data_IF_746144385606
#
_entry.id   IF_746144385606
#
_cell.length_a   1.000
_cell.length_b   1.000
_cell.length_c   1.000
_cell.angle_alpha   90.00
_cell.angle_beta   90.00
_cell.angle_gamma   90.00
#
_symmetry.space_group_name_H-M   'P 1'
#
loop_
_entity.id
_entity.type
_entity.pdbx_description
1 polymer ?
#
# COMPACT_ATOMS: atom_id res chain seq x y z
N UNK A 1 61.19 52.58 22.71
CA UNK A 1 62.66 51.94 23.09
C UNK A 1 62.44 50.38 22.87
N UNK A 2 63.41 49.52 22.26
CA UNK A 2 64.18 47.94 22.21
C UNK A 2 63.08 47.39 20.87
N UNK A 3 62.62 46.74 20.05
CA UNK A 3 63.72 45.83 19.35
C UNK A 3 64.08 44.53 19.52
N UNK A 4 64.19 43.74 18.24
CA UNK A 4 64.57 42.23 17.88
C UNK A 4 62.95 41.62 17.81
N UNK A 5 62.78 41.27 17.18
CA UNK A 5 63.42 40.24 15.76
C UNK A 5 64.30 39.18 15.98
N UNK A 6 63.76 37.90 15.41
CA UNK A 6 64.42 37.04 14.44
C UNK A 6 63.83 35.60 14.83
N UNK A 7 63.86 34.35 13.92
CA UNK A 7 63.67 33.23 13.61
C UNK A 7 62.92 32.30 14.54
N UNK A 8 61.71 31.92 13.62
CA UNK A 8 61.77 30.39 13.58
C UNK A 8 60.87 30.07 12.36
N UNK A 9 61.46 29.59 11.58
CA UNK A 9 61.15 29.22 10.46
C UNK A 9 61.80 27.62 9.44
N UNK A 10 61.77 26.93 10.59
CA UNK A 10 62.25 25.52 9.75
C UNK A 10 61.31 24.35 10.69
N UNK A 11 61.38 23.18 9.78
CA UNK A 11 61.10 21.87 10.27
C UNK A 11 59.22 21.56 10.95
N UNK A 12 58.16 22.00 10.11
CA UNK A 12 57.07 21.01 9.95
C UNK A 12 56.56 20.60 8.90
N UNK A 13 57.51 20.26 7.96
CA UNK A 13 56.68 19.03 6.47
C UNK A 13 57.45 18.32 6.17
N UNK A 14 57.30 16.76 7.22
CA UNK A 14 57.62 15.77 6.69
C UNK A 14 56.77 14.46 7.71
N UNK A 15 55.51 13.98 7.28
CA UNK A 15 55.21 12.65 7.19
C UNK A 15 53.04 12.98 7.51
N UNK A 16 52.81 13.52 6.52
CA UNK A 16 50.99 12.60 6.46
C UNK A 16 50.33 12.89 4.90
N UNK A 17 51.08 11.74 4.49
CA UNK A 17 50.40 11.71 3.02
C UNK A 17 48.84 10.38 3.39
N UNK A 18 47.77 10.77 3.18
CA UNK A 18 46.62 9.78 3.35
C UNK A 18 46.89 8.86 1.89
N UNK A 19 47.28 7.24 2.55
CA UNK A 19 47.47 6.50 1.95
C UNK A 19 46.44 5.63 1.19
N UNK A 20 46.12 6.28 -0.40
CA UNK A 20 45.08 6.11 -1.13
C UNK A 20 44.81 4.14 -1.86
N UNK A 21 44.33 3.63 -0.46
CA UNK A 21 43.64 2.63 -0.47
C UNK A 21 42.98 2.45 -1.50
N UNK A 22 43.40 1.47 -2.34
CA UNK A 22 42.54 0.91 -3.74
C UNK A 22 41.79 -0.06 -2.66
N UNK A 23 40.63 0.27 -2.45
CA UNK A 23 39.53 -0.72 -2.24
C UNK A 23 38.84 -1.58 -3.50
N UNK A 24 39.41 -2.58 -4.10
CA UNK A 24 38.61 -3.14 -5.38
C UNK A 24 37.96 -4.04 -4.44
N UNK A 25 36.55 -3.57 -4.91
CA UNK A 25 35.55 -4.63 -4.49
C UNK A 25 34.67 -5.74 -5.03
N UNK A 26 35.73 -6.43 -5.14
CA UNK A 26 35.65 -7.55 -5.73
C UNK A 26 34.79 -8.42 -5.31
N UNK A 27 33.55 -8.50 -4.56
CA UNK A 27 32.88 -8.98 -4.27
C UNK A 27 31.35 -9.40 -4.75
N UNK A 28 31.29 -8.94 -6.31
CA UNK A 28 30.26 -8.88 -6.97
C UNK A 28 30.59 -9.68 -8.18
N UNK A 29 29.37 -10.84 -8.08
CA UNK A 29 29.40 -12.03 -8.52
C UNK A 29 29.13 -11.87 -9.79
N UNK A 30 29.00 -10.75 -10.95
CA UNK A 30 28.54 -10.19 -11.97
C UNK A 30 28.56 -10.72 -12.90
N UNK A 31 28.44 -11.35 -13.77
CA UNK A 31 29.20 -11.70 -15.05
C UNK A 31 29.37 -10.30 -16.17
N UNK A 32 30.63 -10.02 -16.83
CA UNK A 32 30.84 -9.51 -17.38
C UNK A 32 30.08 -8.87 -18.74
N UNK A 33 29.57 -9.34 -18.89
CA UNK A 33 28.66 -8.96 -19.94
C UNK A 33 27.07 -8.39 -19.99
N UNK A 34 26.97 -7.95 -18.62
CA UNK A 34 26.37 -6.74 -17.84
C UNK A 34 26.71 -5.51 -17.63
N UNK A 35 26.49 -4.94 -19.18
CA UNK A 35 27.29 -3.60 -19.24
C UNK A 35 26.83 -2.46 -17.80
N UNK A 36 28.14 -1.26 -17.92
CA UNK A 36 28.24 -0.61 -17.55
C UNK A 36 27.79 0.70 -18.27
N UNK A 37 27.19 1.71 -17.42
CA UNK A 37 26.76 3.03 -18.38
C UNK A 37 27.92 4.09 -18.69
N UNK A 38 27.60 4.52 -19.71
CA UNK A 38 28.39 5.96 -20.43
C UNK A 38 29.57 6.53 -19.25
N UNK A 39 29.24 6.06 -18.07
CA UNK A 39 29.40 6.85 -16.91
C UNK A 39 30.48 6.23 -15.65
N UNK A 40 30.56 5.04 -16.32
CA UNK A 40 30.56 3.64 -15.26
C UNK A 40 30.15 3.51 -14.03
N UNK A 41 29.08 4.29 -14.15
CA UNK A 41 28.73 3.97 -13.14
C UNK A 41 27.80 2.64 -12.76
N UNK A 42 27.04 1.84 -11.73
CA UNK A 42 26.19 0.82 -11.51
C UNK A 42 25.01 1.21 -12.21
N UNK A 43 24.39 0.69 -13.09
CA UNK A 43 22.78 0.95 -13.46
C UNK A 43 21.97 0.40 -12.07
N UNK A 44 21.36 1.14 -11.09
CA UNK A 44 20.79 1.34 -9.81
C UNK A 44 21.28 2.34 -8.93
N UNK A 45 20.52 3.30 -8.91
CA UNK A 45 20.97 4.12 -7.79
C UNK A 45 20.74 3.13 -6.94
N UNK A 46 21.52 3.64 -5.73
CA UNK A 46 21.48 2.89 -4.53
C UNK A 46 20.60 3.35 -3.56
N UNK A 47 19.17 3.04 -2.91
CA UNK A 47 19.10 3.59 -2.10
C UNK A 47 20.01 4.49 -1.05
N UNK A 48 19.61 5.88 -1.12
CA UNK A 48 20.21 6.51 -0.34
C UNK A 48 20.15 6.47 1.30
N UNK A 49 19.11 6.29 1.55
CA UNK A 49 18.02 5.65 2.85
C UNK A 49 17.55 4.65 2.94
N UNK A 50 18.35 3.44 2.38
CA UNK A 50 17.74 2.20 3.11
C UNK A 50 17.74 2.31 4.10
N UNK A 51 16.30 1.78 4.75
CA UNK A 51 15.50 1.91 5.83
C UNK A 51 16.25 1.06 6.53
N UNK A 52 16.56 1.19 8.08
CA UNK A 52 17.68 0.90 8.45
C UNK A 52 18.16 -0.19 8.90
N UNK A 53 17.81 -1.56 8.32
CA UNK A 53 17.57 -2.56 8.42
C UNK A 53 16.65 -3.75 7.27
N UNK A 54 17.57 -4.33 6.14
CA UNK A 54 17.42 -4.84 5.39
C UNK A 54 16.94 -6.25 6.28
N UNK A 55 15.76 -6.92 6.41
CA UNK A 55 15.53 -7.99 7.71
C UNK A 55 15.31 -8.22 8.43
N UNK A 56 15.00 -6.75 9.43
CA UNK A 56 14.16 -6.49 10.70
C UNK A 56 12.87 -6.33 10.32
N UNK A 57 11.89 -6.58 9.44
CA UNK A 57 10.49 -6.03 9.67
C UNK A 57 10.08 -7.60 8.78
N UNK A 58 10.51 -8.28 8.91
CA UNK A 58 9.87 -10.06 9.09
C UNK A 58 9.48 -10.74 9.87
N UNK A 59 9.79 -9.77 11.20
CA UNK A 59 9.82 -11.11 12.37
C UNK A 59 8.26 -10.96 12.57
N UNK A 60 7.19 -10.23 11.82
CA UNK A 60 5.87 -9.78 12.08
C UNK A 60 4.80 -10.45 11.34
N UNK A 61 5.25 -11.29 10.17
CA UNK A 61 4.47 -11.96 9.24
C UNK A 61 3.29 -13.09 9.79
N UNK A 62 2.89 -12.99 10.98
CA UNK A 62 1.85 -13.78 11.05
C UNK A 62 0.82 -13.04 11.50
N UNK A 63 -0.61 -13.30 11.48
CA UNK A 63 -1.68 -13.01 12.65
C UNK A 63 -1.61 -13.24 13.59
N UNK A 64 -1.99 -11.94 14.03
CA UNK A 64 -1.62 -11.47 15.37
C UNK A 64 -2.92 -10.70 15.84
N UNK A 65 -2.96 -11.31 17.48
CA UNK A 65 -4.16 -10.53 18.13
C UNK A 65 -4.46 -9.26 18.12
N UNK A 66 -5.04 -8.41 17.64
CA UNK A 66 -5.12 -7.25 17.44
C UNK A 66 -6.18 -6.42 17.78
N UNK A 67 -6.46 -5.36 18.26
CA UNK A 67 -7.50 -3.97 18.64
C UNK A 67 -8.43 -3.62 17.74
N UNK A 68 -9.35 -2.84 17.43
CA UNK A 68 -10.04 -2.19 16.38
C UNK A 68 -9.35 -1.67 15.76
N UNK A 69 -8.61 -0.90 16.48
CA UNK A 69 -7.81 0.04 15.26
C UNK A 69 -6.67 -0.58 15.07
N UNK A 70 -6.13 -2.59 14.72
CA UNK A 70 -4.91 -2.65 14.17
C UNK A 70 -4.08 -2.53 15.22
N UNK A 71 -3.69 -1.97 16.44
CA UNK A 71 -2.59 -2.21 17.41
C UNK A 71 -2.69 -3.35 18.05
N UNK A 72 -1.62 -4.12 18.20
CA UNK A 72 -1.17 -5.70 19.03
C UNK A 72 -1.80 -5.94 20.42
N UNK A 73 -2.44 -6.36 21.00
CA UNK A 73 -2.52 -6.87 22.04
C UNK A 73 -1.35 -7.50 22.31
N UNK A 74 -0.57 -7.27 23.64
CA UNK A 74 0.18 -7.88 24.21
C UNK A 74 0.37 -8.90 25.36
N UNK A 75 0.74 -10.13 25.75
CA UNK A 75 0.82 -10.72 26.74
C UNK A 75 1.34 -9.77 28.51
N UNK A 76 1.26 -10.65 29.28
CA UNK A 76 1.44 -10.15 30.62
C UNK A 76 3.58 -9.68 30.19
N UNK A 77 4.11 -10.44 29.06
CA UNK A 77 5.52 -10.39 29.32
C UNK A 77 6.32 -9.18 27.46
N UNK A 78 4.93 -8.44 27.34
CA UNK A 78 5.05 -7.69 26.48
C UNK A 78 5.76 -8.59 25.09
N UNK A 79 4.86 -9.82 24.89
CA UNK A 79 5.24 -10.43 23.39
C UNK A 79 3.43 -10.12 23.14
N UNK A 80 3.93 -10.08 21.20
CA UNK A 80 2.62 -10.65 21.10
C UNK A 80 2.06 -12.10 21.29
N UNK A 81 0.97 -12.14 20.34
CA UNK A 81 -0.22 -13.05 20.31
C UNK A 81 -0.59 -13.40 19.41
N UNK A 82 0.67 -14.58 18.39
CA UNK A 82 -0.29 -15.11 16.79
C UNK A 82 -1.31 -15.39 17.32
N UNK A 83 -2.24 -15.79 16.21
CA UNK A 83 -3.57 -16.80 16.14
C UNK A 83 -3.38 -17.87 15.33
N UNK A 84 -4.50 -19.04 15.48
CA UNK A 84 -4.50 -20.31 14.57
C UNK A 84 -5.96 -19.74 13.63
N UNK A 85 -6.16 -20.29 12.69
CA UNK A 85 -6.90 -20.51 11.71
C UNK A 85 -8.61 -20.27 12.33
N UNK A 86 -8.72 -21.09 13.60
CA UNK A 86 -9.79 -20.93 14.57
C UNK A 86 -9.96 -19.99 15.17
N UNK A 87 -9.23 -19.49 15.53
CA UNK A 87 -8.68 -18.08 16.10
C UNK A 87 -8.39 -18.22 17.79
N UNK A 88 -7.70 -19.16 17.99
CA UNK A 88 -6.97 -19.84 19.08
C UNK A 88 -6.00 -19.01 19.22
N UNK A 89 -5.25 -18.33 20.77
CA UNK A 89 -4.68 -17.86 20.96
C UNK A 89 -3.09 -18.32 20.82
N UNK A 90 -2.09 -18.09 20.15
CA UNK A 90 -0.99 -19.15 20.59
C UNK A 90 -0.07 -18.24 21.59
N UNK A 91 0.58 -18.95 22.44
CA UNK A 91 1.44 -18.25 23.17
C UNK A 91 3.02 -18.12 22.83
N UNK A 92 3.51 -16.99 22.85
CA UNK A 92 5.09 -17.00 23.15
C UNK A 92 5.46 -17.00 24.39
N UNK A 93 7.18 -17.37 24.17
CA UNK A 93 7.88 -17.57 25.52
C UNK A 93 8.74 -16.50 25.46
N UNK A 94 9.13 -15.75 26.87
CA UNK A 94 10.64 -15.05 26.49
C UNK A 94 11.77 -15.39 26.48
N UNK A 95 12.12 -15.50 25.82
CA UNK A 95 13.74 -16.27 26.02
C UNK A 95 14.93 -15.65 25.59
N UNK A 96 15.62 -15.10 26.38
CA UNK A 96 17.13 -14.16 26.60
C UNK A 96 16.34 -13.06 25.77
N UNK A 97 15.03 -12.55 25.90
CA UNK A 97 14.57 -11.17 26.02
C UNK A 97 14.31 -10.82 24.35
N UNK A 98 13.89 -12.09 24.02
CA UNK A 98 13.12 -12.32 22.66
C UNK A 98 12.07 -12.67 22.55
N UNK A 99 10.84 -12.37 21.61
CA UNK A 99 9.90 -13.19 22.28
C UNK A 99 9.72 -14.95 21.30
N UNK A 100 9.70 -15.67 21.55
CA UNK A 100 10.22 -17.23 20.60
C UNK A 100 8.52 -17.35 20.16
N UNK A 101 7.85 -18.30 19.07
CA UNK A 101 6.76 -19.02 19.47
C UNK A 101 7.02 -20.51 19.88
N UNK A 102 6.52 -21.40 20.47
CA UNK A 102 7.19 -22.74 20.89
C UNK A 102 6.85 -23.87 19.74
N UNK A 103 8.03 -24.02 19.87
CA UNK A 103 7.98 -25.64 18.61
C UNK A 103 6.84 -26.24 17.85
N UNK A 104 6.19 -26.81 19.27
CA UNK A 104 5.05 -27.54 18.45
C UNK A 104 3.84 -26.15 18.03
N UNK A 105 3.90 -25.06 18.46
CA UNK A 105 2.70 -24.40 18.00
C UNK A 105 3.30 -23.83 16.23
N UNK A 106 4.31 -24.16 15.76
CA UNK A 106 5.13 -23.71 14.65
C UNK A 106 3.96 -23.61 13.31
N UNK A 107 3.29 -25.06 13.62
CA UNK A 107 2.36 -25.34 12.25
C UNK A 107 1.33 -25.22 12.94
N UNK A 108 0.71 -24.26 13.49
CA UNK A 108 -0.37 -23.85 13.83
C UNK A 108 -0.74 -22.57 13.64
N UNK A 109 0.47 -21.20 13.42
CA UNK A 109 0.13 -20.05 13.29
C UNK A 109 -0.08 -19.62 11.74
N UNK A 110 -0.65 -18.96 11.42
CA UNK A 110 -0.87 -18.38 9.82
C UNK A 110 0.26 -17.36 9.52
N UNK A 111 0.61 -17.02 8.76
CA UNK A 111 1.16 -16.44 7.80
C UNK A 111 -0.17 -15.63 6.87
N UNK A 112 0.76 -14.23 7.29
CA UNK A 112 -0.16 -13.06 6.47
C UNK A 112 0.10 -13.27 5.32
N UNK A 113 -1.16 -13.84 3.91
CA UNK A 113 -0.29 -13.84 2.61
C UNK A 113 -0.38 -12.07 2.05
N UNK A 114 0.70 -11.99 1.37
CA UNK A 114 0.69 -10.54 1.07
C UNK A 114 0.19 -10.57 -0.75
N UNK A 115 0.50 -12.04 -1.91
CA UNK A 115 0.57 -12.06 -3.37
C UNK A 115 1.42 -10.55 -3.57
N UNK A 116 0.24 -9.84 -4.59
CA UNK A 116 1.00 -8.77 -5.12
C UNK A 116 1.17 -7.56 -4.20
N UNK A 117 0.42 -7.34 -3.67
CA UNK A 117 0.49 -6.08 -2.13
C UNK A 117 2.47 -6.33 -2.03
N UNK A 118 2.93 -7.71 -1.94
CA UNK A 118 4.71 -7.95 -1.65
C UNK A 118 5.15 -6.66 -2.52
N UNK A 119 4.86 -6.04 -3.29
CA UNK A 119 5.02 -5.13 -4.06
C UNK A 119 5.54 -3.61 -3.29
N UNK A 120 4.66 -3.13 -2.44
CA UNK A 120 5.14 -2.36 -1.28
C UNK A 120 6.41 -2.49 -1.03
N UNK A 121 7.19 -3.30 -1.37
CA UNK A 121 8.27 -3.77 -0.49
C UNK A 121 9.73 -3.26 -1.46
N UNK A 122 9.20 -2.71 -2.55
CA UNK A 122 9.76 -2.32 -3.62
C UNK A 122 10.67 -0.99 -3.51
N UNK A 123 12.13 -0.59 -3.62
CA UNK A 123 12.65 0.56 -3.19
C UNK A 123 11.56 1.76 -3.54
N UNK A 124 11.76 2.87 -2.91
CA UNK A 124 10.96 3.72 -2.50
C UNK A 124 10.76 4.86 -4.49
N UNK A 125 11.80 4.58 -5.26
CA UNK A 125 11.70 5.20 -6.46
C UNK A 125 10.70 4.62 -7.26
N UNK A 126 10.47 3.21 -7.24
CA UNK A 126 9.09 2.49 -7.81
C UNK A 126 8.31 3.07 -7.89
N UNK A 127 7.54 3.30 -6.02
CA UNK A 127 6.39 3.89 -5.98
C UNK A 127 5.85 5.14 -6.23
N UNK A 128 7.49 6.16 -6.72
CA UNK A 128 7.18 7.39 -6.60
C UNK A 128 7.23 7.66 -8.09
N UNK A 129 7.57 6.38 -9.09
CA UNK A 129 7.50 6.51 -10.38
C UNK A 129 6.10 6.04 -10.73
N UNK A 130 5.77 5.55 -10.02
CA UNK A 130 4.28 4.56 -10.50
C UNK A 130 2.84 6.00 -9.84
N UNK A 131 3.47 6.35 -8.91
CA UNK A 131 2.42 7.31 -8.50
C UNK A 131 2.70 9.02 -9.60
N UNK A 132 4.09 9.35 -10.24
CA UNK A 132 3.77 10.32 -10.98
C UNK A 132 3.06 9.89 -12.64
N UNK A 133 3.56 8.25 -12.62
CA UNK A 133 2.50 7.93 -13.87
C UNK A 133 1.26 8.65 -13.35
N UNK A 134 0.48 7.61 -12.33
CA UNK A 134 -0.68 7.96 -12.14
C UNK A 134 -0.95 9.39 -12.39
N UNK A 135 -0.70 9.72 -11.30
CA UNK A 135 -0.59 11.76 -11.07
C UNK A 135 -0.63 12.64 -12.81
N UNK A 136 0.09 11.56 -13.94
CA UNK A 136 0.06 12.45 -14.87
C UNK A 136 -0.82 11.71 -15.78
N UNK A 137 -1.84 10.82 -15.75
CA UNK A 137 -3.00 10.25 -15.99
C UNK A 137 -4.44 11.09 -15.67
N UNK A 138 -4.32 11.54 -14.24
CA UNK A 138 -5.51 11.73 -13.64
C UNK A 138 -5.21 13.34 -14.35
N UNK A 139 -3.66 14.05 -14.47
CA UNK A 139 -4.07 15.29 -14.69
C UNK A 139 -4.25 15.69 -16.23
N UNK A 140 -4.05 14.70 -17.32
CA UNK A 140 -4.20 14.20 -18.47
C UNK A 140 -5.89 13.76 -18.92
N UNK A 141 -6.81 13.64 -18.10
CA UNK A 141 -8.03 13.08 -17.81
C UNK A 141 -8.62 13.89 -18.11
N UNK A 142 -9.87 14.14 -19.19
CA UNK A 142 -11.15 14.83 -20.07
C UNK A 142 -12.20 15.05 -18.39
N UNK A 143 -12.61 13.79 -17.75
CA UNK A 143 -13.54 13.41 -16.09
C UNK A 143 -12.50 11.91 -15.43
N UNK A 144 -12.77 12.74 -14.07
CA UNK A 144 -12.59 12.00 -13.39
C UNK A 144 -13.57 11.48 -12.77
N UNK A 145 -14.37 9.86 -12.88
CA UNK A 145 -15.13 9.51 -12.10
C UNK A 145 -14.77 8.20 -10.53
N UNK A 146 -15.56 8.01 -9.76
CA UNK A 146 -15.32 6.49 -9.37
C UNK A 146 -16.07 5.51 -10.23
N UNK A 147 -15.75 4.28 -10.01
CA UNK A 147 -16.08 3.01 -10.75
C UNK A 147 -17.06 2.33 -9.73
N UNK A 148 -17.57 1.03 -9.71
CA UNK A 148 -18.37 0.74 -8.93
C UNK A 148 -17.64 0.15 -8.03
N UNK A 149 -16.33 0.01 -7.70
CA UNK A 149 -15.77 -0.76 -7.01
C UNK A 149 -15.28 0.78 -5.58
N UNK A 150 -15.25 1.78 -6.35
CA UNK A 150 -14.69 2.93 -6.06
C UNK A 150 -13.32 3.61 -6.00
N UNK A 151 -12.47 2.82 -7.53
CA UNK A 151 -11.70 3.14 -7.89
C UNK A 151 -12.05 4.49 -8.75
N UNK A 152 -10.65 4.90 -9.07
CA UNK A 152 -10.32 6.16 -9.92
C UNK A 152 -10.54 5.73 -11.51
N UNK A 153 -11.40 5.97 -12.02
CA UNK A 153 -12.08 5.97 -12.99
C UNK A 153 -11.73 7.33 -14.19
N UNK A 154 -10.98 7.20 -15.41
CA UNK A 154 -10.42 8.16 -16.05
C UNK A 154 -11.11 8.02 -17.34
N UNK A 155 -11.47 9.46 -17.81
CA UNK A 155 -11.92 9.08 -19.22
C UNK A 155 -11.14 10.33 -20.33
N UNK A 156 -10.36 9.95 -21.29
CA UNK A 156 -9.83 10.84 -22.09
C UNK A 156 -10.28 10.81 -23.61
N UNK A 157 -10.74 11.70 -23.73
CA UNK A 157 -11.25 11.10 -25.59
C UNK A 157 -12.54 10.34 -25.36
N UNK A 158 -12.50 9.46 -26.15
CA UNK A 158 -13.42 8.27 -26.50
C UNK A 158 -13.28 6.84 -25.71
N UNK A 159 -11.52 7.41 -24.75
CA UNK A 159 -11.41 6.06 -23.87
C UNK A 159 -11.74 6.12 -22.49
N UNK A 160 -12.21 5.34 -21.93
CA UNK A 160 -12.32 5.56 -20.40
C UNK A 160 -11.74 3.94 -19.73
N UNK A 161 -10.84 3.96 -18.34
CA UNK A 161 -10.42 2.94 -18.17
C UNK A 161 -10.43 3.22 -16.72
N UNK A 162 -10.15 2.42 -15.51
CA UNK A 162 -9.73 2.57 -14.33
C UNK A 162 -8.26 2.52 -14.34
N UNK A 163 -7.94 2.80 -13.25
CA UNK A 163 -6.44 2.95 -12.80
C UNK A 163 -6.44 1.13 -12.57
N UNK A 164 -5.71 0.19 -13.63
CA UNK A 164 -5.88 -0.64 -13.35
C UNK A 164 -4.34 -0.98 -12.90
N UNK A 165 -3.46 -0.90 -12.91
CA UNK A 165 -2.07 -0.90 -12.46
C UNK A 165 -2.31 -0.60 -10.75
N UNK A 166 -1.36 -2.39 -10.24
CA UNK A 166 -1.30 -2.22 -8.82
C UNK A 166 -0.75 -1.28 -8.01
N UNK A 167 0.99 -1.33 -8.83
CA UNK A 167 1.64 -0.13 -8.37
C UNK A 167 1.22 1.35 -8.18
N UNK A 168 0.47 1.37 -9.52
CA UNK A 168 -0.15 3.29 -9.71
C UNK A 168 -0.79 3.12 -8.45
N UNK A 169 -1.90 2.13 -7.77
CA UNK A 169 -3.09 2.42 -7.15
C UNK A 169 -2.61 2.39 -5.88
N UNK A 170 -0.91 1.72 -5.23
CA UNK A 170 -0.92 1.15 -3.99
C UNK A 170 0.33 2.50 -3.68
N UNK A 171 0.55 3.07 -4.75
CA UNK A 171 1.53 4.56 -4.71
C UNK A 171 0.54 5.56 -4.53
N UNK A 172 -0.76 5.89 -4.93
CA UNK A 172 -1.66 6.96 -4.79
C UNK A 172 -2.30 6.52 -3.36
N UNK A 173 -2.32 4.94 -3.00
CA UNK A 173 -2.71 4.93 -1.51
C UNK A 173 -1.54 5.89 -0.29
N UNK A 174 -0.65 5.10 -1.05
CA UNK A 174 0.37 5.63 0.29
C UNK A 174 0.47 7.73 0.02
N UNK A 175 0.25 8.05 -0.83
CA UNK A 175 0.27 9.54 -0.87
C UNK A 175 -1.15 10.45 -0.51
N UNK A 176 -2.20 9.93 -0.58
CA UNK A 176 -3.98 9.92 -0.07
C UNK A 176 -3.56 9.99 1.51
N UNK A 177 -3.22 8.74 1.79
CA UNK A 177 -2.72 8.44 3.43
C UNK A 177 -2.00 9.32 4.06
N UNK A 178 -0.58 9.97 3.12
CA UNK A 178 0.39 10.48 4.20
C UNK A 178 -0.42 12.51 4.11
N UNK A 179 -1.10 12.65 3.16
CA UNK A 179 -1.38 14.28 2.75
C UNK A 179 -2.76 14.34 3.02
N UNK A 180 -3.86 13.50 3.30
CA UNK A 180 -5.13 14.07 2.74
C UNK A 180 -5.76 14.65 1.65
N UNK A 181 -5.09 14.10 0.54
CA UNK A 181 -4.87 14.82 -0.86
C UNK A 181 -3.93 13.65 -1.99
N UNK A 182 -4.43 14.18 -2.92
CA UNK A 182 -3.28 13.63 -4.06
C UNK A 182 -2.63 14.84 -4.31
N UNK A 183 -1.02 14.70 -3.75
CA UNK A 183 -0.37 16.13 -4.30
C UNK A 183 0.05 16.09 -5.23
N UNK A 184 0.07 17.37 -6.19
CA UNK A 184 0.37 17.93 -7.62
C UNK A 184 -0.52 17.35 -8.26
N UNK A 185 -2.13 17.07 -7.99
CA UNK A 185 -3.21 17.39 -8.73
C UNK A 185 -3.58 19.02 -9.14
N UNK A 186 -3.74 18.91 -10.34
CA UNK A 186 -3.57 20.14 -11.12
C UNK A 186 -5.67 20.84 -11.58
N UNK A 187 -5.82 19.80 -11.23
CA UNK A 187 -7.38 19.42 -11.76
C UNK A 187 -8.24 21.07 -10.94
N UNK A 188 -9.13 21.45 -11.39
CA UNK A 188 -9.86 22.62 -10.49
C UNK A 188 -10.99 21.75 -9.97
N UNK A 189 -11.49 22.52 -9.10
CA UNK A 189 -12.46 21.94 -8.18
C UNK A 189 -13.96 21.64 -8.73
N UNK A 190 -14.15 22.75 -10.03
CA UNK A 190 -15.43 22.47 -10.43
C UNK A 190 -15.46 21.22 -11.72
N UNK A 191 -13.82 20.70 -12.02
CA UNK A 191 -13.88 19.06 -12.48
C UNK A 191 -13.99 18.11 -11.80
N UNK A 192 -13.40 18.18 -10.84
CA UNK A 192 -13.41 16.91 -9.47
C UNK A 192 -14.98 17.13 -9.21
N UNK A 193 -15.69 17.89 -9.25
CA UNK A 193 -17.29 18.01 -8.72
C UNK A 193 -17.17 17.13 -7.22
N UNK A 194 -17.75 16.36 -7.07
CA UNK A 194 -18.29 15.22 -5.59
C UNK A 194 -16.39 14.77 -5.48
N UNK A 195 -15.36 14.39 -6.13
CA UNK A 195 -13.96 14.11 -5.91
C UNK A 195 -13.26 15.24 -5.60
N UNK A 196 -13.98 16.47 -4.93
CA UNK A 196 -12.94 17.87 -4.95
C UNK A 196 -12.23 17.72 -3.46
N UNK A 197 -12.44 16.40 -2.62
CA UNK A 197 -11.67 16.27 -1.42
C UNK A 197 -10.35 15.66 -1.99
N UNK A 198 -10.19 15.13 -3.27
CA UNK A 198 -9.08 14.54 -3.24
C UNK A 198 -7.80 15.66 -3.80
N UNK A 199 -7.94 16.90 -3.90
CA UNK A 199 -7.43 18.24 -3.62
C UNK A 199 -7.04 19.11 -2.32
N UNK A 200 -5.82 19.20 -2.14
CA UNK A 200 -5.78 20.13 -1.54
C UNK A 200 -6.68 21.40 -0.76
N UNK A 201 -6.96 21.66 0.24
CA UNK A 201 -7.95 22.81 0.20
C UNK A 201 -7.29 23.83 0.36
N UNK A 202 -6.11 24.26 -0.07
CA UNK A 202 -4.99 25.02 0.12
C UNK A 202 -4.88 25.61 -1.58
N UNK A 203 -5.43 24.33 -2.22
CA UNK A 203 -5.06 24.94 -3.94
C UNK A 203 -4.29 23.74 -4.37
N UNK A 204 -4.37 23.45 -5.99
CA UNK A 204 -3.75 22.63 -6.55
C UNK A 204 -2.35 23.53 -6.68
N UNK A 205 -1.66 21.94 -6.54
CA UNK A 205 0.11 21.92 -6.61
C UNK A 205 0.21 22.28 -5.09
N UNK A 206 -0.51 22.12 -3.71
CA UNK A 206 -0.09 22.32 -2.18
C UNK A 206 0.46 20.66 -2.21
N UNK A 207 1.50 21.23 -0.86
CA UNK A 207 2.05 19.63 -0.55
C UNK A 207 2.06 19.80 1.15
N UNK A 208 1.25 20.38 1.75
CA UNK A 208 1.37 20.32 3.25
C UNK A 208 -0.05 19.35 3.48
N UNK A 209 0.03 18.27 4.64
CA UNK A 209 -0.67 17.26 4.71
C UNK A 209 -1.97 18.30 5.55
N UNK A 210 -3.27 17.27 4.97
CA UNK A 210 -4.38 17.89 5.31
C UNK A 210 -4.96 16.17 6.58
N UNK A 211 -5.80 16.67 7.43
CA UNK A 211 -6.39 15.71 7.98
C UNK A 211 -7.27 14.51 7.27
N UNK A 212 -7.19 13.66 6.98
CA UNK A 212 -8.45 12.32 6.54
C UNK A 212 -9.15 12.46 6.85
N UNK A 213 -10.33 12.64 6.21
CA UNK A 213 -11.81 12.17 6.39
C UNK A 213 -12.23 10.98 6.04
N UNK A 214 -13.51 11.25 6.26
CA UNK A 214 -14.22 9.12 5.69
C UNK A 214 -14.32 9.17 3.90
N UNK A 215 -14.06 10.09 3.09
CA UNK A 215 -14.08 9.93 1.85
C UNK A 215 -12.88 9.90 1.79
N UNK A 216 -11.91 10.27 1.92
CA UNK A 216 -10.34 10.01 1.84
C UNK A 216 -10.25 8.85 2.09
N UNK A 217 -10.81 8.21 3.28
CA UNK A 217 -10.80 6.70 3.79
C UNK A 217 -11.40 5.84 2.92
N UNK A 218 -12.51 5.65 2.41
CA UNK A 218 -13.44 5.26 1.23
C UNK A 218 -12.51 5.24 0.48
N UNK A 219 -11.92 6.48 -0.92
CA UNK A 219 -10.65 6.29 -1.79
C UNK A 219 -9.59 5.19 -1.13
N UNK A 220 -9.49 5.81 -0.21
CA UNK A 220 -7.87 4.91 -0.07
C UNK A 220 -8.30 3.48 0.28
N UNK A 221 -9.43 2.66 0.82
CA UNK A 221 -10.26 1.42 0.62
C UNK A 221 -10.12 0.77 -0.79
N UNK A 222 -10.35 1.62 -1.46
CA UNK A 222 -10.93 1.30 -3.19
C UNK A 222 -9.37 0.99 -3.58
N UNK A 223 -8.24 1.90 -3.25
CA UNK A 223 -7.00 2.38 -4.00
C UNK A 223 -6.23 0.99 -3.61
N UNK A 224 -6.23 1.07 -1.94
CA UNK A 224 -5.79 -0.57 -1.24
C UNK A 224 -6.84 -1.76 -2.45
N UNK A 225 -7.54 -1.71 -2.50
CA UNK A 225 -7.80 -3.00 -3.05
C UNK A 225 -7.55 -3.56 -4.30
N UNK A 226 -7.36 -2.40 -5.11
CA UNK A 226 -7.00 -2.49 -6.61
C UNK A 226 -5.65 -2.36 -6.37
N UNK A 227 -4.60 -2.66 -6.03
CA UNK A 227 -3.33 -2.84 -5.64
C UNK A 227 -3.58 -4.27 -5.15
N UNK A 228 -4.59 -4.93 -4.58
CA UNK A 228 -4.28 -6.20 -4.05
C UNK A 228 -4.44 -7.70 -4.87
N UNK A 229 -5.14 -8.30 -4.57
CA UNK A 229 -4.60 -10.05 -5.72
C UNK A 229 -6.60 -9.86 -5.70
N UNK A 230 -6.76 -9.60 -6.91
CA UNK A 230 -8.14 -9.78 -7.45
C UNK A 230 -9.09 -11.27 -7.19
N UNK A 231 -8.74 -12.25 -6.43
CA UNK A 231 -9.25 -13.16 -6.06
C UNK A 231 -8.82 -13.57 -4.53
N UNK A 232 -8.01 -13.12 -3.82
CA UNK A 232 -7.46 -12.79 -2.68
C UNK A 232 -8.34 -12.17 -1.57
N UNK A 233 -8.16 -12.46 -0.47
CA UNK A 233 -8.79 -11.42 0.82
C UNK A 233 -7.99 -10.91 1.40
N UNK A 234 -8.48 -8.99 1.88
CA UNK A 234 -7.58 -8.80 2.70
C UNK A 234 -8.22 -8.45 4.24
N UNK A 235 -6.60 -8.87 5.09
CA UNK A 235 -6.95 -9.57 6.56
C UNK A 235 -6.48 -7.65 6.92
N UNK A 236 -6.81 -8.00 8.11
CA UNK A 236 -5.82 -7.09 9.18
C UNK A 236 -4.71 -6.55 9.44
N UNK A 237 -4.01 -8.06 9.27
CA UNK A 237 -2.92 -7.98 9.37
C UNK A 237 -1.58 -7.39 8.32
N UNK A 238 -2.57 -7.66 7.22
CA UNK A 238 -2.23 -7.39 5.75
C UNK A 238 -2.02 -5.66 5.87
N UNK A 239 -3.40 -5.25 6.10
CA UNK A 239 -3.37 -3.65 6.07
C UNK A 239 -2.26 -2.97 7.19
N UNK A 240 -2.10 -3.71 8.01
CA UNK A 240 -1.41 -3.01 9.27
C UNK A 240 0.14 -2.91 8.52
N UNK A 241 0.89 -4.29 8.13
CA UNK A 241 1.93 -4.88 8.14
C UNK A 241 2.34 -3.46 6.52
N UNK A 242 1.33 -3.95 5.82
CA UNK A 242 1.68 -3.42 4.13
C UNK A 242 1.72 -0.93 4.83
N UNK A 243 0.89 -0.91 5.88
CA UNK A 243 1.18 0.80 6.78
C UNK A 243 2.62 1.24 7.16
N UNK A 244 2.87 0.04 8.12
CA UNK A 244 4.11 0.12 8.36
C UNK A 244 5.29 0.10 7.29
N UNK A 245 5.53 -0.76 6.13
CA UNK A 245 6.28 -1.05 5.12
C UNK A 245 6.11 0.63 3.58
N UNK A 246 5.03 1.34 3.79
CA UNK A 246 4.82 2.29 3.49
C UNK A 246 4.90 3.49 4.68
N UNK A 247 5.68 3.32 5.27
CA UNK A 247 6.30 4.48 5.78
C UNK A 247 4.63 4.91 6.83
N UNK A 248 3.33 4.57 6.55
CA UNK A 248 2.30 5.13 7.42
C UNK A 248 2.22 5.39 9.11
N UNK A 249 3.18 4.11 9.54
CA UNK A 249 3.19 4.00 10.53
C UNK A 249 4.49 4.79 11.27
N UNK A 250 4.12 5.58 12.31
CA UNK A 250 5.11 6.00 12.99
C UNK A 250 6.32 5.42 13.66
N UNK A 251 7.30 5.04 14.13
CA UNK A 251 8.21 5.01 14.55
C UNK A 251 8.71 5.85 15.56
N UNK A 252 8.69 6.03 16.89
CA UNK A 252 8.99 6.75 17.83
C UNK A 252 9.67 5.95 18.72
N UNK A 253 10.95 5.85 18.13
CA UNK A 253 12.42 4.97 18.84
C UNK A 253 12.03 3.92 19.87
N UNK A 254 11.42 2.90 19.32
CA UNK A 254 10.55 1.59 19.53
C UNK A 254 9.38 1.56 19.78
N UNK A 255 9.13 2.72 19.76
CA UNK A 255 7.52 2.57 19.90
C UNK A 255 7.01 2.64 18.82
N UNK A 256 6.27 1.99 17.94
CA UNK A 256 5.74 1.79 16.92
C UNK A 256 3.79 2.64 17.18
N UNK A 257 4.21 3.45 16.57
CA UNK A 257 3.05 4.89 16.34
C UNK A 257 1.95 3.69 15.10
N UNK A 258 0.56 2.97 15.32
CA UNK A 258 0.19 2.58 14.36
C UNK A 258 -0.93 3.75 13.75
N UNK A 259 -1.19 3.79 12.32
CA UNK A 259 -2.02 4.73 12.01
C UNK A 259 -3.74 4.76 12.19
N UNK A 260 -3.89 5.94 12.28
CA UNK A 260 -4.90 5.74 13.88
C UNK A 260 -6.56 5.78 12.45
N UNK A 261 -6.80 4.96 12.46
CA UNK A 261 -8.23 4.77 12.12
C UNK A 261 -9.78 4.94 12.78
N UNK A 262 -9.42 5.56 13.95
CA UNK A 262 -10.57 5.76 14.97
C UNK A 262 -11.60 6.81 14.49
N UNK A 263 -13.16 6.49 14.69
CA UNK A 263 -13.74 7.06 13.78
C UNK A 263 -14.20 6.72 12.66
N UNK A 264 -13.28 5.81 11.74
CA UNK A 264 -13.85 5.16 10.30
C UNK A 264 -14.96 4.08 10.84
N UNK A 265 -15.72 4.28 9.50
CA UNK A 265 -16.76 2.78 9.98
C UNK A 265 -17.16 2.84 8.49
N UNK A 266 -17.77 1.37 8.46
CA UNK A 266 -17.84 0.84 6.62
C UNK A 266 -19.47 -0.05 7.16
N UNK A 267 -19.94 0.24 5.94
CA UNK A 267 -21.59 -0.19 5.92
C UNK A 267 -21.91 -0.48 4.49
N UNK A 268 -21.45 -1.95 4.47
CA UNK A 268 -21.96 -2.45 3.03
C UNK A 268 -23.25 -1.76 2.25
N UNK A 269 -24.02 -2.37 2.74
CA UNK A 269 -25.49 -2.05 2.12
C UNK A 269 -25.38 -0.40 1.83
N UNK A 270 -25.18 0.40 2.62
CA UNK A 270 -24.92 1.78 2.41
C UNK A 270 -24.28 2.08 0.94
N UNK A 271 -22.92 1.47 1.18
CA UNK A 271 -22.27 1.42 -0.01
C UNK A 271 -22.41 1.22 -1.48
N UNK A 272 -23.25 0.04 -1.35
CA UNK A 272 -23.61 -0.90 -2.96
C UNK A 272 -24.73 -0.88 -2.97
N UNK A 273 -25.64 -1.02 -2.19
CA UNK A 273 -27.16 -1.40 -2.39
C UNK A 273 -27.68 -0.53 -3.39
N UNK A 274 -27.66 1.20 -3.85
CA UNK A 274 -27.88 1.58 -5.21
C UNK A 274 -27.25 1.44 -6.55
N UNK A 275 -25.77 0.53 -6.47
CA UNK A 275 -24.52 0.66 -7.43
C UNK A 275 -25.30 -0.79 -8.39
N UNK A 276 -25.35 -0.08 -9.37
CA UNK A 276 -25.81 -0.78 -10.96
C UNK A 276 -25.23 -0.37 -12.18
N UNK A 277 -24.01 -1.18 -12.00
CA UNK A 277 -23.27 -1.55 -13.55
C UNK A 277 -23.83 -1.74 -14.74
N UNK A 278 -23.92 -1.67 -15.96
CA UNK A 278 -24.13 -2.30 -16.84
C UNK A 278 -23.10 -3.49 -17.39
N UNK A 279 -23.38 -4.53 -16.73
CA UNK A 279 -22.43 -5.65 -17.26
C UNK A 279 -23.17 -7.04 -17.85
N UNK A 280 -22.15 -8.02 -18.01
CA UNK A 280 -23.10 -9.20 -18.82
C UNK A 280 -23.54 -10.09 -17.98
N UNK A 281 -24.60 -10.40 -18.17
CA UNK A 281 -25.75 -11.36 -17.68
C UNK A 281 -25.90 -12.49 -18.07
N UNK A 282 -26.15 -13.83 -17.61
CA UNK A 282 -26.16 -14.53 -18.66
C UNK A 282 -25.43 -15.86 -17.37
N UNK A 283 -25.49 -17.27 -17.91
CA UNK A 283 -25.29 -18.01 -19.28
C UNK A 283 -27.64 -17.86 -19.77
N UNK A 284 -27.82 -17.51 -21.07
CA UNK A 284 -29.35 -17.96 -20.99
C UNK A 284 -28.89 -18.73 -22.07
N UNK A 285 -29.40 -20.19 -21.49
CA UNK A 285 -29.40 -21.43 -22.99
C UNK A 285 -30.95 -21.23 -24.01
N UNK A 286 -30.74 -21.38 -25.09
CA UNK A 286 -31.84 -21.10 -26.11
C UNK A 286 -32.09 -22.88 -26.19
N UNK A 287 -33.02 -22.92 -26.22
CA UNK A 287 -33.77 -24.46 -26.67
C UNK A 287 -32.86 -25.13 -27.87
N UNK A 288 -32.83 -24.45 -28.71
CA UNK A 288 -32.20 -25.11 -30.11
C UNK A 288 -30.84 -24.42 -30.33
N UNK A 289 -30.40 -23.93 -29.61
CA UNK A 289 -28.57 -23.66 -29.58
C UNK A 289 -27.70 -23.82 -28.54
N UNK A 290 -26.50 -24.63 -28.58
CA UNK A 290 -25.54 -25.12 -28.01
C UNK A 290 -24.57 -24.13 -27.68
N UNK A 291 -24.89 -22.76 -27.92
CA UNK A 291 -24.30 -21.65 -26.95
C UNK A 291 -24.94 -20.73 -25.81
N UNK A 292 -23.97 -20.85 -24.76
CA UNK A 292 -24.23 -19.93 -24.07
C UNK A 292 -24.25 -18.47 -24.30
N UNK A 293 -25.75 -17.71 -24.36
CA UNK A 293 -25.86 -16.27 -24.51
C UNK A 293 -26.13 -15.37 -23.24
N UNK A 294 -25.06 -14.50 -23.17
CA UNK A 294 -24.82 -13.51 -22.25
C UNK A 294 -25.61 -12.48 -23.01
N UNK A 295 -26.11 -11.45 -21.70
CA UNK A 295 -26.79 -9.77 -22.48
C UNK A 295 -26.57 -8.63 -21.47
N UNK A 296 -26.47 -7.58 -22.00
CA UNK A 296 -25.72 -6.45 -20.74
C UNK A 296 -27.17 -6.06 -19.74
N UNK A 297 -26.90 -6.02 -18.97
CA UNK A 297 -28.11 -5.38 -18.03
C UNK A 297 -27.48 -4.72 -16.81
N UNK A 298 -28.59 -3.85 -16.58
CA UNK A 298 -27.91 -3.40 -14.78
C UNK A 298 -28.10 -4.44 -13.86
N UNK A 299 -26.70 -4.74 -13.34
CA UNK A 299 -26.83 -5.60 -12.23
C UNK A 299 -26.61 -4.83 -11.04
N UNK A 300 -27.49 -4.89 -9.70
CA UNK A 300 -27.17 -4.62 -8.11
C UNK A 300 -26.03 -5.34 -7.69
N UNK A 301 -25.05 -4.56 -7.43
CA UNK A 301 -23.75 -4.97 -6.88
C UNK A 301 -24.25 -5.63 -5.53
N UNK A 302 -24.84 -5.12 -4.78
CA UNK A 302 -25.24 -5.53 -3.36
C UNK A 302 -25.88 -6.92 -3.12
N UNK A 303 -26.55 -7.62 -4.13
CA UNK A 303 -27.66 -8.70 -4.53
C UNK A 303 -26.16 -9.58 -4.85
N UNK A 304 -25.69 -9.60 -5.72
CA UNK A 304 -24.20 -10.71 -6.54
C UNK A 304 -23.58 -10.67 -6.52
N UNK A 305 -22.59 -9.76 -5.65
CA UNK A 305 -21.32 -9.82 -4.84
C UNK A 305 -21.69 -10.53 -3.61
N UNK A 306 -20.49 -11.89 -3.24
CA UNK A 306 -20.46 -12.11 -1.84
C UNK A 306 -19.56 -11.19 -1.07
N UNK A 307 -20.10 -10.62 -0.19
CA UNK A 307 -19.22 -10.09 1.03
C UNK A 307 -18.62 -10.80 2.25
N UNK A 308 -17.57 -10.67 2.93
CA UNK A 308 -17.02 -11.42 3.95
C UNK A 308 -17.19 -10.42 4.86
N UNK A 309 -17.87 -11.05 5.88
CA UNK A 309 -16.93 -10.53 7.05
C UNK A 309 -15.72 -11.02 8.04
N UNK A 310 -15.06 -10.11 8.49
CA UNK A 310 -14.01 -10.15 9.21
C UNK A 310 -14.36 -11.76 10.14
N UNK A 311 -13.14 -12.58 10.55
CA UNK A 311 -13.85 -13.69 11.85
C UNK A 311 -13.87 -13.18 13.21
N UNK A 312 -15.14 -13.69 13.37
CA UNK A 312 -15.78 -13.54 14.73
C UNK A 312 -14.92 -12.65 16.20
N UNK A 313 -13.39 -13.29 15.40
CA UNK A 313 -11.89 -13.26 17.12
C UNK A 313 -12.03 -11.52 16.71
N UNK A 314 -11.98 -11.31 15.80
CA UNK A 314 -11.53 -10.21 15.21
C UNK A 314 -12.58 -8.84 16.14
N UNK A 315 -11.76 -7.58 16.66
CA UNK A 315 -12.02 -6.39 17.50
C UNK A 315 -13.10 -5.51 16.80
N UNK A 316 -14.12 -5.14 16.63
CA UNK A 316 -14.81 -4.17 15.50
C UNK A 316 -13.72 -2.50 16.03
N UNK A 317 -14.04 -1.85 15.25
CA UNK A 317 -13.22 -0.43 15.25
C UNK A 317 -12.36 -0.15 13.98
N UNK A 318 -11.92 0.96 14.14
CA UNK A 318 -11.40 1.62 12.89
C UNK A 318 -11.08 0.82 11.95
N UNK A 319 -9.96 0.36 12.04
CA UNK A 319 -8.57 -0.07 11.00
C UNK A 319 -9.58 -1.94 10.42
N UNK A 320 -10.39 -2.49 11.40
CA UNK A 320 -11.21 -3.57 10.76
C UNK A 320 -12.15 -3.40 10.17
N UNK A 321 -13.32 -1.64 10.08
CA UNK A 321 -13.55 -1.43 9.33
C UNK A 321 -13.33 -0.62 8.12
N UNK A 322 -11.97 -0.26 7.98
CA UNK A 322 -10.98 -0.07 7.23
C UNK A 322 -10.85 -1.72 6.16
N UNK A 323 -10.32 -2.21 7.07
CA UNK A 323 -9.94 -3.72 5.96
C UNK A 323 -11.33 -4.10 5.49
N UNK A 324 -12.60 -4.24 6.17
CA UNK A 324 -13.52 -4.48 5.64
C UNK A 324 -14.43 -4.05 4.68
N UNK A 325 -13.64 -2.33 4.22
CA UNK A 325 -14.09 -1.59 3.60
C UNK A 325 -13.17 -1.79 1.66
N UNK A 326 -11.97 -2.04 2.85
CA UNK A 326 -11.01 -2.34 0.99
C UNK A 326 -10.97 -4.06 0.77
N UNK A 327 -11.40 -5.15 1.93
CA UNK A 327 -12.14 -6.25 1.30
C UNK A 327 -13.60 -6.80 0.46
N UNK A 328 -14.10 -5.78 0.58
CA UNK A 328 -15.71 -5.37 -0.16
C UNK A 328 -15.29 -4.82 -0.80
N UNK A 329 -14.53 -3.85 -1.36
CA UNK A 329 -14.10 -2.89 -2.68
C UNK A 329 -13.07 -3.74 -3.33
N UNK A 330 -13.02 -5.11 -3.37
CA UNK A 330 -11.72 -6.41 -3.84
C UNK A 330 -12.62 -7.17 -4.55
N UNK A 331 -13.79 -7.39 -3.94
CA UNK A 331 -14.66 -7.89 -4.16
C UNK A 331 -15.75 -7.84 -5.29
N UNK A 332 -16.13 -6.50 -5.08
CA UNK A 332 -16.69 -5.76 -6.13
C UNK A 332 -15.69 -5.54 -7.68
N UNK A 333 -14.45 -5.19 -7.52
CA UNK A 333 -13.41 -5.30 -8.42
C UNK A 333 -13.37 -6.82 -9.28
N UNK A 334 -13.20 -7.77 -8.09
CA UNK A 334 -13.49 -8.90 -9.29
C UNK A 334 -14.42 -9.28 -10.04
N UNK A 335 -15.52 -9.10 -9.25
CA UNK A 335 -17.03 -9.33 -10.03
C UNK A 335 -17.01 -8.76 -11.19
N UNK A 336 -16.84 -7.39 -11.21
CA UNK A 336 -16.56 -6.45 -12.67
C UNK A 336 -15.66 -6.79 -13.20
N UNK A 337 -14.62 -7.49 -13.31
CA UNK A 337 -13.71 -7.68 -13.83
C UNK A 337 -14.26 -9.43 -14.78
N UNK A 338 -14.73 -10.10 -13.74
CA UNK A 338 -15.25 -11.43 -14.81
C UNK A 338 -16.35 -10.99 -15.63
N UNK A 339 -17.53 -10.06 -15.45
CA UNK A 339 -18.59 -9.74 -15.80
C UNK A 339 -18.21 -8.62 -16.67
N UNK A 340 -16.97 -8.20 -17.03
CA UNK A 340 -16.93 -6.88 -18.15
C UNK A 340 -17.65 -7.22 -19.31
N UNK A 341 -18.09 -5.81 -19.73
CA UNK A 341 -18.49 -5.85 -21.32
C UNK A 341 -17.45 -6.00 -21.92
N UNK A 342 -17.27 -6.89 -22.98
CA UNK A 342 -16.03 -6.94 -24.09
C UNK A 342 -15.88 -5.67 -25.05
N UNK A 343 -14.94 -4.88 -25.01
CA UNK A 343 -14.59 -3.79 -26.24
C UNK A 343 -14.21 -4.02 -27.25
N UNK A 344 -14.82 -3.99 -28.14
CA UNK A 344 -14.60 -5.00 -30.07
C UNK A 344 -13.55 -3.69 -30.41
#
# INVERSE_FOLDING_TARGET
>A
MKRLCWILLALLAMLLAPATGFAEDDTSDRPDWAGKDSTGQKPGNKNQTPGEIMGEDYGDLWVVLRDGNGIPIVDNNGCLQPVTTDGDILSMVLVEGSCELLEDDLLLVQEVEFGRMSVVRSPDFVLETSFLEALNALNGADTIELDPAGRLFLSTGDVSKAIDSPLENIALYQKLMQNGFIPGLTKDLASLGALSYIQSTKGPGEHAAEALDHNDLNLAAALYAAGADKTGTISLDMVVIVNTWLGLNEDDHGNQNYFDFTGYTHNTHNRYAGIEPMLLSGPVEMPDDDYDWFFIAPIMIYNEVTFNDPPAWYLFGGATEFTKAADDALHVIEFIHNWAVPVY
#
